data_IF_652102044356
#
_entry.id   IF_652102044356
#
_cell.length_a   1.000
_cell.length_b   1.000
_cell.length_c   1.000
_cell.angle_alpha   90.00
_cell.angle_beta   90.00
_cell.angle_gamma   90.00
#
_symmetry.space_group_name_H-M   'P 1'
#
loop_
_entity.id
_entity.type
_entity.pdbx_description
1 polymer ?
#
# COMPACT_ATOMS: atom_id res chain seq x y z
N UNK A 1 33.84 -73.71 11.49
CA UNK A 1 32.94 -72.79 11.50
C UNK A 1 31.82 -72.82 13.03
N UNK A 2 31.41 -71.99 12.94
CA UNK A 2 30.40 -71.47 14.35
C UNK A 2 30.07 -72.34 15.33
N UNK A 3 30.57 -73.10 16.57
CA UNK A 3 29.59 -74.26 16.54
C UNK A 3 28.96 -73.79 18.56
N UNK A 4 28.17 -72.61 17.87
CA UNK A 4 27.79 -71.91 19.31
C UNK A 4 26.04 -72.50 18.21
N UNK A 5 25.10 -73.10 19.67
CA UNK A 5 24.10 -73.88 19.20
C UNK A 5 23.36 -72.71 19.07
N UNK A 6 23.38 -71.50 19.21
CA UNK A 6 22.31 -70.24 19.09
C UNK A 6 22.45 -69.57 17.88
N UNK A 7 23.34 -69.93 16.65
CA UNK A 7 23.92 -69.29 15.70
C UNK A 7 23.75 -70.37 15.02
N UNK A 8 22.63 -71.67 14.47
CA UNK A 8 23.23 -72.67 13.35
C UNK A 8 23.70 -72.07 12.10
N UNK A 9 24.85 -72.67 11.55
CA UNK A 9 25.36 -72.35 10.40
C UNK A 9 24.58 -71.97 9.35
N UNK A 10 24.14 -71.28 8.86
CA UNK A 10 23.34 -70.70 7.88
C UNK A 10 23.51 -71.98 6.43
N UNK A 11 22.75 -72.67 6.12
CA UNK A 11 22.23 -73.62 5.20
C UNK A 11 21.97 -72.99 3.86
N UNK A 12 21.62 -73.21 2.80
CA UNK A 12 20.99 -72.53 1.59
C UNK A 12 19.58 -73.17 1.82
N UNK A 13 18.76 -73.72 2.26
CA UNK A 13 17.69 -73.59 2.73
C UNK A 13 17.38 -72.64 3.49
N UNK A 14 18.37 -72.48 4.73
CA UNK A 14 17.67 -71.51 5.62
C UNK A 14 18.04 -69.89 5.08
N UNK A 15 18.79 -69.69 4.32
CA UNK A 15 19.40 -68.67 4.02
C UNK A 15 17.84 -68.32 2.79
N UNK A 16 17.34 -69.24 1.74
CA UNK A 16 16.59 -69.04 1.11
C UNK A 16 15.11 -68.55 2.20
N UNK A 17 14.70 -69.62 2.91
CA UNK A 17 13.41 -69.13 3.66
C UNK A 17 13.64 -67.90 4.57
N UNK A 18 14.63 -67.12 4.82
CA UNK A 18 15.06 -66.36 5.72
C UNK A 18 14.90 -64.88 4.84
N UNK A 19 16.19 -65.46 3.69
CA UNK A 19 15.50 -63.86 2.20
C UNK A 19 14.62 -63.54 1.58
N UNK A 20 13.59 -64.79 1.59
CA UNK A 20 12.52 -64.77 0.65
C UNK A 20 11.49 -64.13 1.61
N UNK A 21 11.46 -64.63 3.01
CA UNK A 21 10.23 -63.97 4.00
C UNK A 21 10.85 -62.52 4.67
N UNK A 22 12.11 -62.14 3.95
CA UNK A 22 12.29 -60.53 4.25
C UNK A 22 11.93 -59.78 3.03
N UNK A 23 11.56 -60.40 2.03
CA UNK A 23 11.09 -59.68 1.00
C UNK A 23 9.74 -59.85 1.00
N UNK A 24 9.11 -60.74 1.31
CA UNK A 24 7.46 -60.91 1.93
C UNK A 24 7.69 -59.70 2.89
N UNK A 25 7.98 -59.53 3.76
CA UNK A 25 8.21 -58.32 4.70
C UNK A 25 7.68 -57.10 3.81
N UNK A 26 8.97 -56.84 3.37
CA UNK A 26 9.27 -55.44 1.92
C UNK A 26 8.01 -55.69 1.31
N UNK A 27 7.54 -56.15 0.44
CA UNK A 27 6.55 -55.95 -0.20
C UNK A 27 5.03 -56.13 0.69
N UNK A 28 5.01 -56.17 1.48
CA UNK A 28 3.34 -56.51 2.59
C UNK A 28 3.07 -57.82 2.10
N UNK A 29 3.21 -58.86 1.85
CA UNK A 29 2.99 -59.93 1.72
C UNK A 29 3.16 -60.89 2.41
N UNK A 30 4.30 -60.65 3.73
CA UNK A 30 4.41 -61.44 4.77
C UNK A 30 3.03 -62.22 5.55
N UNK A 31 2.81 -63.37 6.25
CA UNK A 31 1.70 -64.07 7.17
C UNK A 31 2.37 -64.45 8.17
N UNK A 32 3.81 -64.50 8.21
CA UNK A 32 4.79 -64.60 9.60
C UNK A 32 5.26 -63.50 10.31
N UNK A 33 5.65 -62.63 10.30
CA UNK A 33 5.89 -61.44 10.69
C UNK A 33 4.87 -59.95 10.00
N UNK A 34 5.33 -59.00 10.86
CA UNK A 34 4.72 -57.47 10.56
C UNK A 34 5.46 -56.90 9.26
N UNK A 35 4.63 -56.54 8.46
CA UNK A 35 4.87 -55.85 7.14
C UNK A 35 5.94 -54.74 7.85
N UNK A 36 6.99 -54.22 6.92
CA UNK A 36 8.01 -53.09 6.59
C UNK A 36 6.98 -51.74 7.22
N UNK A 37 7.44 -50.84 7.36
CA UNK A 37 6.48 -49.36 7.46
C UNK A 37 6.98 -49.48 5.83
N UNK A 38 5.92 -47.81 5.53
CA UNK A 38 5.72 -47.22 3.89
C UNK A 38 7.65 -46.87 3.76
N UNK A 39 8.09 -46.34 4.92
CA UNK A 39 9.11 -45.34 4.57
C UNK A 39 10.55 -46.18 4.46
N UNK A 40 10.63 -48.08 4.24
CA UNK A 40 11.33 -49.22 3.99
C UNK A 40 11.19 -49.27 2.59
N UNK A 41 11.82 -48.74 2.11
CA UNK A 41 11.85 -48.60 0.45
C UNK A 41 12.33 -49.54 -0.47
N UNK A 42 13.56 -50.34 0.14
CA UNK A 42 14.71 -51.13 -0.43
C UNK A 42 15.40 -52.12 0.44
N UNK A 43 15.63 -53.70 -0.05
CA UNK A 43 16.51 -54.17 0.70
C UNK A 43 17.54 -54.77 -0.68
N UNK A 44 18.71 -54.60 0.51
CA UNK A 44 20.23 -54.99 -0.73
C UNK A 44 20.03 -56.50 -0.82
N UNK A 45 20.49 -56.99 -1.54
CA UNK A 45 21.06 -58.12 -1.06
C UNK A 45 22.99 -58.21 -1.90
N UNK A 46 23.32 -59.38 -0.57
CA UNK A 46 24.55 -58.87 -0.41
C UNK A 46 25.70 -59.42 -1.47
N UNK A 47 25.05 -60.54 -2.50
CA UNK A 47 26.00 -61.08 -3.59
C UNK A 47 25.65 -61.88 -4.54
N UNK A 48 25.04 -60.66 -5.68
CA UNK A 48 24.22 -61.70 -6.45
C UNK A 48 25.12 -62.54 -7.28
N UNK A 49 26.31 -62.29 -7.81
CA UNK A 49 27.06 -63.60 -8.66
C UNK A 49 28.40 -62.76 -8.73
N UNK A 50 29.60 -63.22 -8.01
CA UNK A 50 31.20 -63.17 -8.29
C UNK A 50 31.71 -63.17 -9.36
N UNK A 51 31.86 -64.43 -9.75
CA UNK A 51 32.78 -64.60 -10.90
C UNK A 51 31.67 -64.46 -12.18
N UNK A 52 30.90 -65.02 -12.28
CA UNK A 52 30.26 -64.54 -13.37
C UNK A 52 29.83 -63.11 -13.69
N UNK A 53 30.16 -61.84 -12.63
CA UNK A 53 30.40 -59.89 -13.12
C UNK A 53 32.13 -60.18 -13.04
N UNK A 54 32.34 -60.82 -13.25
CA UNK A 54 33.96 -60.97 -13.98
C UNK A 54 35.10 -60.42 -12.88
N UNK A 55 34.23 -60.85 -11.34
CA UNK A 55 35.37 -60.94 -9.88
C UNK A 55 36.32 -62.01 -10.61
N UNK A 56 37.63 -62.22 -10.68
CA UNK A 56 38.89 -62.88 -10.64
C UNK A 56 38.75 -63.30 -8.79
N UNK A 57 38.27 -63.12 -7.62
CA UNK A 57 38.28 -63.24 -6.49
C UNK A 57 37.51 -64.53 -6.37
N UNK A 58 38.35 -65.71 -6.19
CA UNK A 58 37.61 -66.97 -6.00
C UNK A 58 37.43 -67.03 -4.46
N UNK A 59 37.56 -65.80 -3.73
CA UNK A 59 37.17 -66.24 -2.00
C UNK A 59 35.66 -66.03 -1.94
N UNK A 60 35.20 -64.85 -2.30
CA UNK A 60 33.65 -64.97 -2.11
C UNK A 60 32.71 -65.69 -3.05
N UNK A 61 32.73 -66.38 -3.63
CA UNK A 61 32.06 -67.31 -4.76
C UNK A 61 31.46 -68.58 -3.52
N UNK A 62 31.40 -68.73 -2.93
CA UNK A 62 30.86 -69.43 -1.83
C UNK A 62 29.62 -68.34 -1.24
N UNK A 63 29.56 -67.38 -1.29
CA UNK A 63 28.82 -66.17 -0.85
C UNK A 63 27.39 -66.02 -1.63
N UNK A 64 28.31 -66.19 -3.13
CA UNK A 64 27.42 -65.84 -4.53
C UNK A 64 26.37 -66.25 -4.60
N UNK A 65 25.09 -65.80 -5.01
CA UNK A 65 23.84 -66.70 -5.63
C UNK A 65 23.75 -67.25 -6.68
N UNK A 66 24.75 -66.96 -7.70
CA UNK A 66 24.90 -67.63 -9.18
C UNK A 66 26.38 -67.42 -8.84
N UNK A 67 26.71 -69.30 -9.10
CA UNK A 67 27.69 -69.83 -8.79
C UNK A 67 27.63 -71.46 -9.62
N UNK A 68 28.58 -71.86 -10.56
CA UNK A 68 28.52 -73.30 -10.60
C UNK A 68 29.05 -74.27 -9.18
N UNK A 69 29.32 -73.75 -8.26
CA UNK A 69 29.08 -74.40 -7.05
C UNK A 69 27.88 -74.97 -6.19
N UNK A 70 26.76 -74.29 -7.08
CA UNK A 70 25.65 -74.67 -6.41
C UNK A 70 25.06 -75.75 -7.28
N UNK A 71 24.14 -76.96 -6.81
CA UNK A 71 23.68 -77.98 -7.31
C UNK A 71 22.27 -76.61 -8.58
N UNK A 72 23.01 -76.74 -9.81
CA UNK A 72 21.56 -76.15 -10.87
C UNK A 72 22.29 -74.31 -10.74
N UNK A 73 24.01 -74.53 -10.42
CA UNK A 73 24.27 -72.76 -10.73
C UNK A 73 24.49 -72.05 -10.00
N UNK A 74 23.08 -72.40 -8.77
CA UNK A 74 22.61 -71.08 -7.85
C UNK A 74 22.10 -71.55 -6.97
N UNK A 75 21.54 -70.69 -5.63
CA UNK A 75 20.99 -71.01 -4.43
C UNK A 75 19.51 -71.03 -4.61
N UNK A 76 18.83 -71.34 -3.81
CA UNK A 76 17.36 -72.16 -3.99
C UNK A 76 16.75 -70.97 -3.85
N UNK A 77 16.95 -70.01 -3.05
CA UNK A 77 16.61 -68.25 -2.67
C UNK A 77 16.48 -67.95 -4.45
N UNK A 78 17.40 -68.16 -5.35
CA UNK A 78 17.28 -67.15 -7.09
C UNK A 78 15.57 -67.58 -7.43
N UNK A 79 15.10 -69.15 -7.91
CA UNK A 79 14.15 -69.67 -7.94
C UNK A 79 13.03 -69.29 -7.01
N UNK A 80 13.07 -69.10 -6.08
CA UNK A 80 12.16 -69.11 -5.14
C UNK A 80 11.61 -67.73 -5.09
N UNK A 81 12.63 -66.78 -5.36
CA UNK A 81 12.16 -65.21 -5.65
C UNK A 81 11.86 -65.13 -7.03
N UNK A 82 12.41 -65.98 -8.10
CA UNK A 82 11.68 -66.07 -9.81
C UNK A 82 9.94 -66.22 -9.29
N UNK A 83 9.85 -67.63 -8.52
CA UNK A 83 8.49 -67.87 -8.43
C UNK A 83 7.25 -67.04 -7.85
N UNK A 84 7.57 -66.23 -6.56
CA UNK A 84 7.05 -65.47 -5.87
C UNK A 84 6.47 -64.55 -6.50
N UNK A 85 5.42 -64.11 -6.35
CA UNK A 85 4.13 -63.28 -6.13
C UNK A 85 4.27 -62.09 -6.12
N UNK A 86 4.94 -61.09 -7.02
CA UNK A 86 5.52 -59.86 -6.91
C UNK A 86 4.43 -58.78 -6.25
N UNK A 87 4.32 -57.92 -5.27
CA UNK A 87 3.65 -56.88 -5.26
C UNK A 87 4.02 -55.80 -4.63
N UNK A 88 3.52 -54.89 -5.69
CA UNK A 88 3.99 -53.22 -5.55
C UNK A 88 3.60 -52.41 -4.60
N UNK A 89 4.26 -51.78 -3.23
CA UNK A 89 3.73 -51.13 -2.52
C UNK A 89 3.40 -49.72 -3.02
N UNK A 90 1.98 -49.20 -3.37
CA UNK A 90 1.86 -48.03 -4.02
C UNK A 90 1.45 -47.42 -2.65
N UNK A 91 1.79 -45.97 -2.66
CA UNK A 91 1.77 -45.45 -1.36
C UNK A 91 0.57 -44.61 -1.56
N UNK A 92 -0.58 -45.17 -0.92
CA UNK A 92 -1.95 -44.88 -0.87
C UNK A 92 -1.58 -43.31 -0.17
N UNK A 93 -1.72 -42.16 -0.79
CA UNK A 93 -1.95 -40.64 -0.37
C UNK A 93 -3.04 -40.96 0.52
N UNK A 94 -2.93 -41.13 1.97
CA UNK A 94 -3.65 -41.04 3.06
C UNK A 94 -3.72 -39.27 3.10
N UNK A 95 -4.78 -39.09 2.37
CA UNK A 95 -5.50 -37.76 2.53
C UNK A 95 -6.39 -37.31 3.95
N UNK A 96 -5.10 -37.24 5.02
CA UNK A 96 -5.64 -36.44 5.99
C UNK A 96 -5.99 -34.88 5.14
N UNK A 97 -6.96 -34.49 4.84
CA UNK A 97 -7.78 -33.22 4.22
C UNK A 97 -7.94 -32.05 5.55
N UNK A 98 -6.51 -31.57 5.42
CA UNK A 98 -6.95 -30.45 6.30
C UNK A 98 -7.70 -29.18 5.42
N UNK A 99 -8.40 -28.55 6.91
CA UNK A 99 -9.52 -27.90 5.67
C UNK A 99 -8.84 -26.08 6.48
N UNK A 100 -8.11 -25.39 5.58
CA UNK A 100 -7.75 -24.23 5.99
C UNK A 100 -8.09 -22.58 6.14
N UNK A 101 -9.15 -22.12 7.32
CA UNK A 101 -9.78 -21.22 7.44
C UNK A 101 -8.95 -19.92 7.68
N UNK A 102 -9.69 -18.63 7.30
CA UNK A 102 -9.01 -17.36 7.86
C UNK A 102 -10.03 -16.59 7.37
N UNK A 103 -9.27 -14.86 8.37
CA UNK A 103 -10.24 -13.73 8.28
C UNK A 103 -8.53 -13.08 7.65
N UNK A 104 -9.06 -11.99 6.68
CA UNK A 104 -7.91 -10.84 6.39
C UNK A 104 -8.13 -9.40 6.72
N UNK A 105 -8.41 -9.07 7.79
CA UNK A 105 -8.31 -7.25 7.58
C UNK A 105 -7.46 -6.95 6.96
N UNK A 106 -7.95 -5.53 6.57
CA UNK A 106 -7.78 -4.67 5.85
C UNK A 106 -7.21 -4.84 5.08
N UNK A 107 -7.77 -6.14 4.36
CA UNK A 107 -7.40 -6.69 2.84
C UNK A 107 -7.72 -5.65 1.86
N UNK A 108 -8.70 -4.51 1.55
CA UNK A 108 -9.34 -3.50 0.93
C UNK A 108 -9.88 -3.84 -0.23
N UNK A 109 -8.99 -3.27 -1.54
CA UNK A 109 -8.99 -4.02 -3.29
C UNK A 109 -8.88 -5.34 -3.24
N UNK A 110 -7.85 -6.42 -2.34
CA UNK A 110 -6.76 -7.00 -2.46
C UNK A 110 -7.64 -7.74 -2.05
N UNK A 111 -8.75 -8.63 -2.79
CA UNK A 111 -9.40 -10.02 -2.29
C UNK A 111 -9.03 -11.16 -2.74
N UNK A 112 -8.08 -11.37 -3.59
CA UNK A 112 -7.18 -12.80 -3.82
C UNK A 112 -6.10 -13.28 -2.69
N UNK A 113 -6.72 -14.29 -2.11
CA UNK A 113 -5.53 -14.92 -1.22
C UNK A 113 -5.20 -16.05 -2.29
N UNK A 114 -3.58 -16.52 -1.77
CA UNK A 114 -2.82 -17.61 -2.68
C UNK A 114 -2.00 -17.94 -1.66
N UNK A 115 -2.21 -19.28 -1.97
CA UNK A 115 -1.91 -20.43 -1.28
C UNK A 115 -0.45 -21.26 -2.07
N UNK A 116 0.73 -21.20 -2.01
CA UNK A 116 1.92 -21.61 -1.87
C UNK A 116 2.45 -22.99 -1.41
N UNK A 117 2.87 -23.74 -2.01
CA UNK A 117 3.49 -25.25 -1.56
C UNK A 117 4.73 -25.07 -2.56
N UNK A 118 6.25 -25.30 -2.01
CA UNK A 118 7.49 -25.36 -2.66
C UNK A 118 7.80 -24.38 -3.83
N UNK A 119 7.12 -23.40 -3.48
CA UNK A 119 7.39 -22.06 -4.66
C UNK A 119 5.91 -22.05 -5.49
N UNK A 120 5.07 -23.09 -5.50
CA UNK A 120 4.44 -23.09 -6.94
C UNK A 120 2.74 -22.67 -5.87
N UNK A 121 1.93 -21.84 -6.64
CA UNK A 121 0.42 -21.94 -6.71
C UNK A 121 -0.13 -23.20 -6.20
N UNK A 122 -0.96 -23.66 -5.30
CA UNK A 122 -1.33 -24.56 -5.18
C UNK A 122 -2.77 -24.72 -5.27
N UNK A 123 -3.33 -23.52 -4.11
CA UNK A 123 -4.69 -23.12 -4.45
C UNK A 123 -4.98 -21.77 -4.40
N UNK A 124 -5.84 -21.36 -4.79
CA UNK A 124 -6.34 -19.68 -4.65
C UNK A 124 -7.83 -19.41 -3.93
N UNK A 125 -8.06 -18.46 -3.30
CA UNK A 125 -9.36 -18.28 -3.25
C UNK A 125 -9.54 -16.37 -2.87
N UNK A 126 -11.07 -16.26 -3.17
CA UNK A 126 -11.39 -14.93 -3.15
C UNK A 126 -11.91 -14.27 -1.56
N UNK A 127 -11.51 -13.72 -0.84
CA UNK A 127 -11.91 -12.92 0.04
C UNK A 127 -13.75 -13.14 -0.01
N UNK A 128 -14.05 -13.36 0.56
CA UNK A 128 -16.03 -12.79 0.19
C UNK A 128 -16.33 -11.82 1.38
N UNK A 129 -17.67 -11.37 1.70
CA UNK A 129 -18.02 -10.11 2.47
C UNK A 129 -17.80 -9.75 3.81
N UNK A 130 -17.18 -11.40 4.72
CA UNK A 130 -16.99 -10.98 6.19
C UNK A 130 -14.75 -10.69 5.71
N UNK A 131 -14.35 -10.63 4.93
CA UNK A 131 -12.98 -10.23 4.72
C UNK A 131 -12.33 -12.53 5.22
N UNK A 132 -13.44 -13.36 4.52
CA UNK A 132 -12.78 -14.94 5.34
C UNK A 132 -12.46 -15.29 3.71
N UNK A 133 -11.73 -16.17 4.15
CA UNK A 133 -11.63 -17.54 2.93
C UNK A 133 -10.98 -19.14 3.27
N UNK A 134 -11.05 -19.87 2.52
CA UNK A 134 -11.29 -21.11 2.97
C UNK A 134 -10.62 -22.00 1.76
N UNK A 135 -10.07 -22.99 1.80
CA UNK A 135 -8.90 -24.06 1.77
C UNK A 135 -9.46 -24.96 1.92
N UNK A 136 -9.91 -26.15 1.01
CA UNK A 136 -10.49 -27.42 1.65
C UNK A 136 -9.24 -28.78 0.50
N UNK A 137 -9.38 -30.09 1.39
CA UNK A 137 -8.70 -31.22 0.68
C UNK A 137 -6.78 -30.62 0.43
N UNK A 138 -6.65 -29.82 1.82
CA UNK A 138 -5.34 -29.87 1.33
C UNK A 138 -4.20 -31.56 2.54
N UNK A 139 -3.36 -31.30 2.06
CA UNK A 139 -2.34 -32.23 2.58
C UNK A 139 -1.59 -31.58 3.67
N UNK A 140 -1.10 -32.36 4.67
CA UNK A 140 0.39 -32.07 6.00
C UNK A 140 1.48 -31.80 5.02
N UNK A 141 1.84 -30.46 5.33
CA UNK A 141 2.97 -30.24 4.59
C UNK A 141 3.10 -28.33 5.47
N UNK A 142 4.37 -27.58 4.88
CA UNK A 142 4.95 -26.59 4.66
C UNK A 142 4.12 -25.59 3.51
N UNK A 143 3.19 -24.62 4.15
CA UNK A 143 2.49 -23.53 2.67
C UNK A 143 3.03 -22.44 3.01
N UNK A 144 2.77 -21.44 1.95
CA UNK A 144 3.38 -19.90 2.14
C UNK A 144 1.34 -19.53 1.82
N UNK A 145 0.82 -18.58 2.41
CA UNK A 145 -0.22 -17.67 2.16
C UNK A 145 0.07 -16.17 2.10
N UNK A 146 -0.11 -15.75 0.89
CA UNK A 146 -0.14 -14.41 0.15
C UNK A 146 -1.06 -13.92 0.03
N UNK A 147 -1.20 -12.41 -0.08
CA UNK A 147 -2.38 -11.89 -0.58
C UNK A 147 -1.24 -11.24 -1.60
N UNK A 148 -1.62 -10.73 -2.97
CA UNK A 148 -0.87 -10.25 -4.11
C UNK A 148 -1.25 -8.93 -3.97
N UNK A 149 -0.33 -8.42 -4.58
CA UNK A 149 -0.13 -6.76 -4.40
C UNK A 149 0.53 -6.43 -3.29
N UNK A 150 0.71 -6.97 -1.94
CA UNK A 150 0.57 -6.72 -0.57
C UNK A 150 2.20 -7.18 -0.65
N UNK A 151 2.49 -6.68 1.13
CA UNK A 151 3.79 -7.91 1.57
C UNK A 151 3.28 -8.36 2.65
N UNK A 152 1.80 -8.86 3.06
CA UNK A 152 1.62 -10.07 3.75
C UNK A 152 1.63 -11.69 2.80
N UNK A 153 2.85 -12.08 3.29
CA UNK A 153 3.05 -13.63 3.13
C UNK A 153 3.65 -14.32 4.71
N UNK A 154 2.43 -15.11 4.72
CA UNK A 154 2.62 -15.85 6.33
C UNK A 154 2.90 -17.34 5.93
N UNK A 155 3.84 -17.70 6.72
CA UNK A 155 3.99 -19.25 6.60
C UNK A 155 3.58 -20.56 7.29
N UNK A 156 2.38 -21.55 6.61
CA UNK A 156 1.60 -22.23 7.66
C UNK A 156 1.86 -23.49 7.80
N UNK A 157 2.56 -24.49 8.95
CA UNK A 157 2.64 -25.84 8.61
C UNK A 157 1.57 -26.55 9.52
N UNK A 158 0.72 -27.22 8.16
CA UNK A 158 -0.88 -27.77 8.56
C UNK A 158 0.35 -29.65 8.91
N UNK A 159 -0.75 -30.42 10.02
CA UNK A 159 0.17 -31.45 9.99
C UNK A 159 -0.91 -32.39 10.05
N UNK A 160 -1.10 -33.79 10.26
CA UNK A 160 -1.58 -35.03 9.85
C UNK A 160 -3.23 -34.93 10.54
N UNK A 161 -2.64 -34.69 11.90
CA UNK A 161 -3.47 -34.79 12.89
C UNK A 161 -4.78 -33.17 13.11
N UNK A 162 -4.10 -32.15 12.19
CA UNK A 162 -5.45 -31.27 11.98
C UNK A 162 -6.42 -31.99 11.34
N UNK A 163 -8.08 -31.44 11.65
CA UNK A 163 -8.60 -30.97 10.87
C UNK A 163 -9.19 -29.99 10.34
N UNK A 164 -9.02 -28.73 10.66
CA UNK A 164 -9.14 -27.64 10.70
C UNK A 164 -8.09 -26.93 11.17
N UNK A 165 -7.14 -25.58 10.23
CA UNK A 165 -6.62 -24.44 10.99
C UNK A 165 -7.26 -23.17 10.92
N UNK A 166 -7.36 -22.42 11.39
CA UNK A 166 -7.98 -21.18 11.64
C UNK A 166 -7.02 -20.07 11.71
N UNK A 167 -6.86 -18.72 10.55
CA UNK A 167 -5.88 -17.91 10.37
C UNK A 167 -6.61 -16.37 10.93
N UNK A 168 -6.46 -15.82 11.52
CA UNK A 168 -6.17 -14.80 11.55
C UNK A 168 -5.31 -13.55 10.76
N UNK A 169 -5.53 -13.04 10.14
CA UNK A 169 -4.51 -12.35 9.08
C UNK A 169 -4.97 -10.55 9.18
N UNK A 170 -3.95 -9.43 9.46
CA UNK A 170 -4.00 -8.26 8.75
C UNK A 170 -2.99 -7.99 7.57
N UNK A 171 -3.87 -7.79 6.24
CA UNK A 171 -2.83 -6.96 5.78
C UNK A 171 -2.32 -5.12 6.32
N UNK A 172 -0.97 -5.17 6.35
CA UNK A 172 -0.41 -4.02 7.33
C UNK A 172 -0.87 -3.19 6.46
N UNK A 173 -1.97 -1.76 7.01
CA UNK A 173 -2.21 -0.92 7.15
C UNK A 173 -0.66 -0.58 6.95
N UNK A 174 -0.25 0.76 5.93
CA UNK A 174 1.09 1.10 5.84
C UNK A 174 1.03 2.06 7.17
N UNK A 175 1.69 1.41 7.71
CA UNK A 175 2.19 1.77 9.33
C UNK A 175 2.52 3.40 9.26
N UNK A 176 1.80 4.52 10.08
CA UNK A 176 1.94 6.07 9.40
C UNK A 176 3.69 5.77 9.84
N UNK A 177 4.58 5.74 9.07
CA UNK A 177 6.19 5.99 8.68
C UNK A 177 5.57 7.72 9.75
N UNK A 178 6.20 7.57 10.52
CA UNK A 178 6.21 9.11 11.57
C UNK A 178 7.37 9.86 10.19
N UNK A 179 7.07 10.43 9.23
CA UNK A 179 7.73 10.87 8.25
C UNK A 179 7.89 12.66 8.33
N UNK A 180 8.98 12.42 8.46
CA UNK A 180 9.87 13.65 8.55
C UNK A 180 10.17 14.41 7.58
N UNK A 181 9.19 14.63 6.35
CA UNK A 181 9.34 15.23 5.04
C UNK A 181 8.54 16.70 5.24
N UNK A 182 9.45 17.62 4.37
CA UNK A 182 8.66 18.91 4.89
C UNK A 182 7.95 19.43 3.08
N UNK A 183 7.21 20.12 3.33
CA UNK A 183 7.04 20.71 2.07
C UNK A 183 6.62 22.51 2.13
N UNK A 184 7.74 22.96 1.79
CA UNK A 184 7.67 24.61 2.28
C UNK A 184 7.56 25.16 0.64
N UNK A 185 7.73 26.42 0.69
CA UNK A 185 8.00 27.84 -0.06
C UNK A 185 6.92 28.76 -0.22
N UNK A 186 6.66 29.85 -1.19
CA UNK A 186 6.05 30.57 -1.28
C UNK A 186 5.10 31.12 -1.97
N UNK A 187 4.17 31.40 -2.04
CA UNK A 187 2.71 31.68 -2.97
C UNK A 187 3.12 33.29 -3.19
N UNK A 188 3.57 33.52 -4.41
CA UNK A 188 3.61 34.86 -5.02
C UNK A 188 2.40 35.59 -5.02
N UNK A 189 2.04 36.87 -4.46
CA UNK A 189 1.01 37.34 -4.55
C UNK A 189 -0.06 36.97 -3.37
N UNK A 190 0.41 35.63 -2.82
CA UNK A 190 -0.48 35.09 -2.26
C UNK A 190 -0.89 34.95 -0.50
N UNK A 191 -0.83 36.37 0.52
CA UNK A 191 -0.65 36.89 1.63
C UNK A 191 -2.15 36.00 2.24
N UNK A 192 -2.24 35.33 3.03
CA UNK A 192 -3.50 34.39 3.84
C UNK A 192 -4.09 33.68 2.52
N UNK A 193 -3.47 33.24 1.61
CA UNK A 193 -3.85 32.17 0.52
C UNK A 193 -4.01 30.73 1.08
N UNK A 194 -4.80 29.94 0.91
CA UNK A 194 -5.22 28.65 1.63
C UNK A 194 -4.21 27.77 0.51
N UNK A 195 -3.08 27.35 1.25
CA UNK A 195 -2.45 26.19 0.76
C UNK A 195 -2.69 24.67 1.23
N UNK A 196 -3.05 24.03 0.48
CA UNK A 196 -3.72 22.44 0.71
C UNK A 196 -2.74 21.26 -0.14
N UNK A 197 -2.36 20.37 0.74
CA UNK A 197 -1.70 19.60 0.29
C UNK A 197 -2.76 17.76 0.25
N UNK A 198 -2.69 16.97 -0.66
CA UNK A 198 -3.64 15.92 -0.31
C UNK A 198 -2.92 14.86 -0.39
N UNK A 199 -2.60 13.86 -0.04
CA UNK A 199 -1.98 12.54 0.25
C UNK A 199 -3.10 11.56 -1.14
N UNK A 200 -2.55 11.49 -2.01
CA UNK A 200 -3.43 10.63 -3.23
C UNK A 200 -3.94 9.34 -2.87
N UNK A 201 -3.04 8.70 -2.29
CA UNK A 201 -3.25 7.09 -1.33
C UNK A 201 -4.75 7.09 -1.05
N UNK A 202 -4.56 7.97 0.13
CA UNK A 202 -5.59 8.05 1.38
C UNK A 202 -6.79 8.99 1.32
N UNK A 203 -6.03 10.09 0.59
CA UNK A 203 -7.15 11.33 0.97
C UNK A 203 -6.99 11.90 1.65
N UNK A 204 -5.69 12.00 2.40
CA UNK A 204 -5.50 12.67 3.96
C UNK A 204 -5.38 14.42 3.57
N UNK A 205 -5.28 14.60 4.27
CA UNK A 205 -4.85 16.02 3.69
C UNK A 205 -4.56 17.67 4.90
N UNK A 206 -3.71 18.32 4.38
CA UNK A 206 -3.04 19.33 5.17
C UNK A 206 -3.74 20.26 4.62
N UNK A 207 -3.95 21.54 5.48
CA UNK A 207 -4.23 22.87 5.12
C UNK A 207 -3.41 23.81 6.24
N UNK A 208 -2.90 24.83 5.51
CA UNK A 208 -1.97 25.64 6.01
C UNK A 208 -2.19 26.94 5.22
N UNK A 209 -2.11 28.42 6.00
CA UNK A 209 -2.11 29.57 5.32
C UNK A 209 -1.11 29.93 4.76
N UNK A 210 -0.52 30.62 3.94
CA UNK A 210 0.30 31.47 3.58
C UNK A 210 0.53 33.05 4.29
N UNK A 211 1.47 33.27 5.11
CA UNK A 211 1.42 34.34 5.92
C UNK A 211 1.53 35.34 4.84
N UNK A 212 2.03 36.37 5.86
CA UNK A 212 1.78 37.95 4.82
C UNK A 212 3.37 38.32 4.06
N UNK A 213 4.15 37.54 3.87
CA UNK A 213 5.34 37.61 2.71
C UNK A 213 4.96 36.31 1.61
N UNK A 214 3.84 35.67 1.71
CA UNK A 214 3.70 34.14 1.16
C UNK A 214 4.19 32.84 1.32
N UNK A 215 4.88 32.91 2.37
CA UNK A 215 5.46 31.17 2.89
C UNK A 215 4.21 30.73 3.49
N UNK A 216 4.61 29.24 3.25
CA UNK A 216 4.30 28.58 3.92
C UNK A 216 4.74 27.30 3.84
N UNK A 217 4.27 26.75 5.12
CA UNK A 217 5.42 24.84 5.47
C UNK A 217 4.39 24.13 5.65
N UNK A 218 4.39 22.57 4.95
CA UNK A 218 4.00 21.74 6.13
C UNK A 218 5.20 20.40 6.35
N UNK A 219 4.96 19.85 7.59
CA UNK A 219 5.93 19.41 8.68
C UNK A 219 4.88 17.46 8.73
N UNK A 220 6.91 16.84 9.24
CA UNK A 220 5.84 15.59 9.56
C UNK A 220 5.14 14.55 8.78
N UNK A 221 5.55 14.84 7.38
CA UNK A 221 4.27 14.21 6.19
C UNK A 221 5.25 13.35 6.14
N UNK A 222 3.99 11.74 6.08
CA UNK A 222 4.90 10.70 5.45
C UNK A 222 5.37 10.45 4.10
N UNK A 223 5.98 8.94 4.01
CA UNK A 223 6.27 8.97 2.31
C UNK A 223 5.16 8.56 1.39
N UNK A 224 5.08 9.24 0.04
CA UNK A 224 4.34 9.03 -0.23
C UNK A 224 3.90 10.12 -1.39
N UNK A 225 3.01 9.69 -2.67
CA UNK A 225 2.50 10.96 -3.57
C UNK A 225 1.51 11.88 -3.00
N UNK A 226 1.59 13.15 -3.31
CA UNK A 226 0.54 13.84 -2.39
C UNK A 226 0.30 15.06 -4.00
N UNK A 227 -0.94 15.68 -4.23
CA UNK A 227 -1.14 17.18 -5.03
C UNK A 227 -0.55 18.31 -3.84
N UNK A 228 -0.79 19.67 -4.62
CA UNK A 228 -0.76 21.34 -3.71
C UNK A 228 -1.53 21.60 -4.56
N UNK A 229 -1.96 22.14 -3.44
CA UNK A 229 -3.35 23.20 -4.44
C UNK A 229 -3.24 24.35 -3.69
N UNK A 230 -3.40 25.53 -4.52
CA UNK A 230 -3.34 27.11 -3.73
C UNK A 230 -5.43 27.58 -3.81
N UNK A 231 -5.91 27.79 -3.03
CA UNK A 231 -7.46 28.30 -2.98
C UNK A 231 -7.37 29.69 -2.85
N UNK A 232 -8.27 29.94 -3.36
CA UNK A 232 -9.65 29.77 -3.68
C UNK A 232 -8.86 29.41 -5.75
N UNK A 233 -8.20 30.30 -6.04
CA UNK A 233 -7.64 29.82 -7.36
C UNK A 233 -6.11 30.12 -7.55
N UNK A 234 -5.03 29.55 -7.69
CA UNK A 234 -4.07 29.27 -7.73
C UNK A 234 -3.32 27.75 -8.18
N UNK A 235 -1.71 27.84 -8.36
CA UNK A 235 -1.28 26.64 -9.08
C UNK A 235 -1.58 25.60 -7.78
N UNK A 236 -1.52 24.55 -9.23
CA UNK A 236 -1.26 23.00 -8.92
C UNK A 236 -0.98 22.52 -9.43
N UNK A 237 0.04 21.81 -8.62
CA UNK A 237 0.93 20.39 -8.65
C UNK A 237 -0.01 19.30 -8.39
N UNK A 238 0.17 18.41 -9.36
CA UNK A 238 -0.21 17.24 -9.78
C UNK A 238 0.44 16.62 -8.92
N UNK A 239 1.49 16.04 -9.03
CA UNK A 239 2.32 14.94 -8.33
C UNK A 239 3.53 15.45 -7.99
N UNK A 240 3.52 15.55 -6.33
CA UNK A 240 4.73 15.69 -5.09
C UNK A 240 5.21 14.04 -5.14
N UNK A 241 6.09 13.73 -4.94
CA UNK A 241 6.59 12.49 -4.35
C UNK A 241 7.45 12.82 -3.06
N UNK A 242 7.19 12.21 -1.99
CA UNK A 242 8.07 12.48 -0.69
C UNK A 242 8.10 11.11 -0.13
N UNK A 243 9.43 11.18 0.17
CA UNK A 243 10.33 9.82 0.49
C UNK A 243 10.11 9.69 2.26
N UNK A 244 9.60 10.17 2.59
CA UNK A 244 9.47 10.41 4.25
C UNK A 244 10.53 10.92 5.05
N UNK A 245 11.45 11.89 4.27
CA UNK A 245 12.77 12.33 4.74
C UNK A 245 12.64 13.79 4.30
N UNK A 246 13.40 14.51 4.60
CA UNK A 246 14.09 16.05 3.96
C UNK A 246 13.14 17.16 3.85
N UNK A 247 13.67 18.02 2.85
CA UNK A 247 12.55 19.23 2.72
C UNK A 247 12.47 19.36 1.46
N UNK A 248 11.26 19.66 0.42
CA UNK A 248 10.86 19.97 -0.81
C UNK A 248 10.78 21.20 -0.90
N UNK A 249 11.26 22.33 -1.34
CA UNK A 249 10.65 23.25 -1.61
C UNK A 249 9.70 24.09 -2.99
N UNK A 250 8.62 24.57 -3.23
CA UNK A 250 7.80 24.84 -4.16
C UNK A 250 6.94 25.67 -4.04
N UNK A 251 7.55 26.63 -5.36
CA UNK A 251 7.23 27.99 -5.56
C UNK A 251 5.98 27.92 -6.08
N UNK A 252 4.56 28.49 -5.65
CA UNK A 252 3.51 28.57 -6.03
C UNK A 252 2.69 30.27 -6.59
N UNK A 253 1.78 30.38 -7.07
CA UNK A 253 1.32 31.24 -7.74
C UNK A 253 0.07 31.58 -7.50
N UNK A 254 -0.99 32.90 -6.76
CA UNK A 254 -1.94 32.87 -6.56
C UNK A 254 -2.58 33.95 -7.94
N UNK A 255 -3.68 33.05 -8.36
CA UNK A 255 -4.73 33.27 -9.56
C UNK A 255 -4.86 34.38 -9.47
N UNK A 256 -4.72 35.84 -10.87
CA UNK A 256 -5.71 36.66 -10.29
C UNK A 256 -4.16 37.69 -10.04
N UNK A 257 -4.60 38.97 -9.18
CA UNK A 257 -4.28 40.05 -8.71
C UNK A 257 -4.53 39.31 -6.98
N UNK A 258 -3.35 39.29 -6.29
CA UNK A 258 -3.19 38.94 -5.09
C UNK A 258 -1.96 40.18 -4.57
N UNK A 259 -1.32 39.76 -2.99
CA UNK A 259 -0.59 40.48 -2.59
C UNK A 259 0.62 39.93 -1.78
N UNK A 260 2.13 40.33 -1.17
CA UNK A 260 2.08 39.87 -0.14
C UNK A 260 3.19 41.15 0.90
N UNK A 261 3.37 40.96 2.03
CA UNK A 261 3.97 41.87 2.59
C UNK A 261 5.35 41.49 3.50
N UNK A 262 6.25 42.34 2.55
CA UNK A 262 8.16 42.07 2.89
C UNK A 262 8.63 43.16 3.77
N UNK A 263 9.36 43.20 3.59
CA UNK A 263 10.22 44.82 3.98
C UNK A 263 10.59 45.16 3.11
N UNK A 264 10.08 46.18 2.96
CA UNK A 264 11.17 47.40 2.08
C UNK A 264 12.41 47.62 2.53
N UNK A 265 12.60 47.90 3.35
CA UNK A 265 13.89 49.04 4.18
C UNK A 265 13.22 48.65 5.79
N UNK A 266 14.81 48.40 6.72
CA UNK A 266 15.02 48.10 7.87
C UNK A 266 15.20 49.30 8.86
N UNK A 267 14.99 50.66 8.57
CA UNK A 267 14.98 51.52 9.15
C UNK A 267 13.74 51.84 10.39
N UNK A 268 14.44 51.77 11.49
CA UNK A 268 13.61 51.87 12.91
C UNK A 268 12.61 53.32 12.54
N UNK A 269 11.93 53.10 13.95
CA UNK A 269 10.78 54.55 14.01
C UNK A 269 10.68 55.38 12.81
N UNK A 270 10.37 54.94 11.74
CA UNK A 270 9.51 55.78 10.28
C UNK A 270 7.96 54.61 10.59
N UNK A 271 7.16 55.63 10.68
CA UNK A 271 6.10 55.21 10.12
C UNK A 271 5.65 55.27 8.30
N UNK A 272 5.91 54.43 7.83
CA UNK A 272 5.77 55.10 6.21
C UNK A 272 5.02 53.15 5.74
N UNK A 273 4.89 52.75 4.56
CA UNK A 273 4.55 52.49 3.63
C UNK A 273 5.45 52.24 2.13
N UNK A 274 5.58 51.41 1.56
CA UNK A 274 6.39 50.96 0.71
C UNK A 274 4.94 50.16 -0.21
N UNK A 275 4.93 50.73 -1.28
CA UNK A 275 3.72 50.17 -2.44
C UNK A 275 4.03 49.80 -3.37
N UNK A 276 4.19 48.49 -4.32
CA UNK A 276 4.65 47.99 -5.61
C UNK A 276 3.79 47.44 -6.24
N UNK A 277 3.72 48.28 -7.82
CA UNK A 277 2.86 46.95 -8.67
C UNK A 277 3.41 46.68 -9.77
N UNK A 278 4.63 45.61 -9.80
CA UNK A 278 5.50 45.47 -10.74
C UNK A 278 4.88 45.43 -12.56
N UNK A 279 5.48 46.28 -12.81
CA UNK A 279 4.82 46.08 -14.54
C UNK A 279 3.52 47.07 -14.60
N UNK A 280 3.46 47.93 -13.78
CA UNK A 280 2.19 49.13 -13.49
C UNK A 280 2.36 50.38 -13.10
N UNK A 281 3.11 51.31 -13.61
CA UNK A 281 3.19 52.75 -13.46
C UNK A 281 1.85 53.43 -13.61
N UNK A 282 1.86 54.62 -12.89
CA UNK A 282 0.53 55.35 -12.58
C UNK A 282 -0.56 55.23 -12.03
N UNK A 283 -0.53 53.46 -11.28
CA UNK A 283 -2.05 52.98 -10.34
C UNK A 283 -1.97 54.59 -9.39
N UNK A 284 -2.95 54.41 -8.79
CA UNK A 284 -3.33 55.45 -7.74
C UNK A 284 -3.71 54.94 -6.06
N UNK A 285 -2.81 55.13 -5.40
CA UNK A 285 -2.31 54.04 -4.12
C UNK A 285 -2.95 55.10 -3.17
N UNK A 286 -3.72 54.35 -1.83
CA UNK A 286 -3.98 55.11 -1.03
C UNK A 286 -4.24 54.35 0.38
N UNK A 287 -3.63 54.91 1.76
CA UNK A 287 -3.73 53.72 3.14
C UNK A 287 -4.84 55.25 4.11
N UNK A 288 -5.73 53.51 4.34
CA UNK A 288 -6.92 54.03 5.08
C UNK A 288 -6.36 53.80 6.33
N UNK A 289 -6.88 54.53 7.51
CA UNK A 289 -6.95 54.25 8.59
C UNK A 289 -8.24 54.55 9.25
N UNK A 290 -8.22 54.03 10.87
CA UNK A 290 -9.92 54.13 10.96
C UNK A 290 -10.01 55.95 11.08
N UNK A 291 -9.20 56.87 10.95
CA UNK A 291 -9.49 57.93 10.95
C UNK A 291 -9.76 59.30 9.73
N UNK A 292 -9.01 58.10 8.73
CA UNK A 292 -8.87 58.97 7.50
C UNK A 292 -8.58 58.27 6.28
N UNK A 293 -8.24 58.73 5.13
CA UNK A 293 -6.98 58.29 3.93
C UNK A 293 -6.60 59.02 3.53
N UNK A 294 -4.55 58.83 3.25
CA UNK A 294 -3.90 59.60 3.13
C UNK A 294 -4.29 60.34 1.50
N UNK A 295 -3.83 61.34 1.55
CA UNK A 295 -3.45 61.92 -0.04
C UNK A 295 -3.19 60.92 -1.22
N UNK A 296 -3.75 60.62 -2.42
CA UNK A 296 -3.18 59.63 -3.72
C UNK A 296 -1.94 59.55 -4.06
N UNK A 297 -1.04 58.97 -3.71
CA UNK A 297 -0.25 58.85 -4.13
C UNK A 297 0.14 57.58 -5.48
N UNK A 298 1.24 58.32 -6.89
CA UNK A 298 1.24 57.36 -7.91
C UNK A 298 2.12 56.49 -7.91
N UNK A 299 2.01 55.03 -8.36
CA UNK A 299 3.08 53.99 -8.89
C UNK A 299 4.05 54.80 -9.64
N UNK A 300 5.40 54.87 -9.13
CA UNK A 300 6.03 54.77 -9.50
C UNK A 300 7.09 56.55 -9.20
N UNK A 301 6.31 57.08 -8.27
CA UNK A 301 7.34 58.00 -7.59
C UNK A 301 8.07 57.63 -6.84
N UNK A 302 8.41 56.48 -6.56
CA UNK A 302 9.59 56.12 -5.54
C UNK A 302 10.33 54.93 -6.31
N UNK A 303 11.11 55.60 -7.37
CA UNK A 303 12.13 54.47 -8.08
C UNK A 303 13.10 53.80 -7.72
N UNK A 304 13.46 54.39 -6.45
CA UNK A 304 14.62 53.48 -5.27
C UNK A 304 14.24 52.11 -4.78
N UNK A 305 12.68 52.17 -4.64
CA UNK A 305 12.22 51.06 -4.20
C UNK A 305 11.40 50.23 -5.21
N UNK A 306 11.96 50.67 -6.43
CA UNK A 306 11.06 49.40 -7.58
C UNK A 306 10.83 50.82 -8.89
N UNK A 307 10.77 50.51 -10.00
CA UNK A 307 10.40 51.00 -11.51
C UNK A 307 9.08 51.31 -10.99
N UNK A 308 7.76 50.96 -10.31
CA UNK A 308 6.40 50.95 -9.85
C UNK A 308 6.24 50.99 -8.76
N UNK A 309 6.95 51.23 -8.06
CA UNK A 309 7.07 51.61 -6.72
C UNK A 309 6.32 52.93 -6.13
N UNK A 310 5.78 53.62 -5.21
CA UNK A 310 5.23 54.30 -4.30
C UNK A 310 5.84 54.10 -2.93
N UNK A 311 6.17 55.53 -2.34
CA UNK A 311 6.42 55.63 -0.99
C UNK A 311 5.34 56.00 0.02
N UNK A 312 4.66 56.14 1.20
CA UNK A 312 3.82 56.79 1.98
C UNK A 312 4.37 56.64 3.59
N UNK A 313 4.93 57.72 3.83
CA UNK A 313 5.34 58.39 5.26
C UNK A 313 3.87 58.90 5.63
N UNK A 314 4.90 59.30 7.37
CA UNK A 314 3.71 60.18 8.13
C UNK A 314 2.68 58.94 9.08
N UNK A 315 2.87 57.90 8.52
CA UNK A 315 1.86 56.64 9.62
C UNK A 315 2.45 56.55 10.82
N UNK A 316 1.47 56.51 11.85
CA UNK A 316 1.23 56.47 12.80
C UNK A 316 1.20 54.60 13.13
N UNK A 317 1.85 53.99 14.66
CA UNK A 317 1.93 52.86 14.61
C UNK A 317 0.37 52.15 14.50
N UNK A 318 -0.21 51.14 13.91
CA UNK A 318 -1.65 50.30 13.62
C UNK A 318 -1.82 49.69 12.27
N UNK A 319 -2.97 49.55 12.21
CA UNK A 319 -3.55 48.69 10.88
C UNK A 319 -3.79 49.54 10.31
N UNK A 320 -3.44 49.43 8.91
CA UNK A 320 -4.54 49.77 7.79
C UNK A 320 -4.74 49.22 6.54
N UNK A 321 -5.13 49.54 5.74
CA UNK A 321 -5.46 48.87 4.37
C UNK A 321 -5.23 50.03 3.14
N UNK A 322 -4.20 48.85 1.95
CA UNK A 322 -3.66 49.96 1.10
C UNK A 322 -4.61 49.38 0.29
N UNK A 323 -4.85 50.95 -0.27
CA UNK A 323 -6.01 50.54 -2.00
C UNK A 323 -4.93 51.41 -3.03
N UNK A 324 -5.01 50.39 -3.90
CA UNK A 324 -4.59 50.59 -5.38
C UNK A 324 -5.77 50.61 -6.24
N UNK A 325 -5.93 52.08 -6.89
CA UNK A 325 -7.04 52.11 -7.67
C UNK A 325 -6.06 52.00 -9.00
N UNK A 326 -7.17 51.35 -10.31
CA UNK A 326 -7.22 51.19 -11.59
C UNK A 326 -6.23 50.21 -12.26
N UNK A 327 -5.59 48.95 -11.16
CA UNK A 327 -5.15 47.75 -11.50
C UNK A 327 -5.62 47.18 -13.17
N UNK A 328 -5.16 46.75 -14.23
CA UNK A 328 -5.68 46.27 -15.42
C UNK A 328 -6.51 44.39 -14.93
N UNK A 329 -6.82 44.07 -15.72
CA UNK A 329 -7.23 42.79 -15.71
C UNK A 329 -6.97 42.49 -17.24
N UNK A 330 -7.06 41.51 -17.27
CA UNK A 330 -6.79 40.64 -18.44
C UNK A 330 -8.01 40.63 -19.81
N UNK A 331 -9.21 40.70 -19.16
CA UNK A 331 -10.35 41.08 -20.02
C UNK A 331 -9.87 42.90 -20.64
N UNK A 332 -9.37 43.89 -19.91
CA UNK A 332 -9.28 45.43 -20.55
C UNK A 332 -10.10 46.34 -19.25
N UNK A 333 -10.62 45.17 -18.26
CA UNK A 333 -11.36 45.93 -16.95
C UNK A 333 -10.43 46.71 -16.16
N UNK A 334 -10.57 47.29 -15.65
CA UNK A 334 -10.02 47.95 -13.95
C UNK A 334 -10.67 47.48 -12.45
N UNK A 335 -9.72 47.10 -11.74
CA UNK A 335 -10.28 46.46 -10.22
C UNK A 335 -9.35 47.78 -9.36
N UNK A 336 -10.27 47.77 -8.10
CA UNK A 336 -9.57 48.27 -7.20
C UNK A 336 -9.01 47.21 -6.33
N UNK A 337 -7.64 47.36 -5.71
CA UNK A 337 -6.45 46.35 -5.10
C UNK A 337 -6.65 46.59 -3.47
N UNK A 338 -6.61 45.54 -2.78
CA UNK A 338 -7.13 46.41 -1.38
C UNK A 338 -5.71 44.99 -0.99
N UNK A 339 -4.98 45.52 0.47
CA UNK A 339 -4.09 44.72 1.34
C UNK A 339 -4.20 45.33 2.83
N UNK A 340 -4.39 44.47 3.83
CA UNK A 340 -3.88 44.58 5.13
C UNK A 340 -2.45 44.57 5.43
N UNK A 341 -2.07 46.36 5.74
CA UNK A 341 -0.73 46.44 6.58
C UNK A 341 -0.66 46.90 8.18
N UNK A 342 0.02 46.03 9.00
CA UNK A 342 0.57 46.42 9.90
C UNK A 342 1.96 47.07 9.97
N UNK A 343 1.86 48.75 10.81
CA UNK A 343 3.01 49.75 10.71
C UNK A 343 3.31 49.78 12.14
N UNK A 344 4.54 48.78 12.43
CA UNK A 344 5.03 48.75 14.18
C UNK A 344 6.08 49.58 14.20
N UNK A 345 6.71 50.43 13.25
CA UNK A 345 8.25 51.49 13.07
C UNK A 345 9.04 49.70 13.87
N UNK A 346 9.36 49.13 13.68
CA UNK A 346 10.46 48.14 13.10
C UNK A 346 11.17 47.94 12.17
N UNK A 347 10.30 48.28 10.92
CA UNK A 347 10.84 48.58 9.47
C UNK A 347 9.39 49.02 8.67
N UNK A 348 10.33 49.44 7.73
CA UNK A 348 8.80 49.91 6.44
C UNK A 348 8.73 48.52 5.63
N UNK A 349 7.55 48.65 5.31
CA UNK A 349 6.61 47.37 5.11
C UNK A 349 6.96 47.49 3.80
N UNK A 350 7.20 46.58 2.47
CA UNK A 350 6.86 46.63 0.81
C UNK A 350 5.63 45.79 0.55
N UNK A 351 4.73 46.19 0.36
CA UNK A 351 3.32 45.90 -0.11
C UNK A 351 3.29 45.68 -1.76
N UNK A 352 3.41 44.56 -1.83
CA UNK A 352 3.70 44.09 -3.07
C UNK A 352 2.41 43.36 -3.87
N UNK A 353 1.97 44.01 -4.72
CA UNK A 353 0.67 43.63 -5.80
C UNK A 353 1.18 42.96 -6.98
N UNK A 354 0.99 41.93 -7.16
CA UNK A 354 1.34 40.94 -8.16
C UNK A 354 0.13 40.57 -9.26
N UNK A 355 -0.01 40.34 -10.25
CA UNK A 355 -1.21 39.60 -10.98
C UNK A 355 -0.20 37.84 -11.86
N UNK A 356 -0.94 36.94 -11.08
CA UNK A 356 -0.51 35.64 -11.62
C UNK A 356 -1.04 35.10 -12.50
N UNK A 357 -0.59 34.30 -13.43
CA UNK A 357 -0.90 34.00 -14.89
C UNK A 357 -0.63 32.86 -14.56
N UNK A 358 -2.13 31.93 -14.37
CA UNK A 358 -1.84 30.24 -14.57
C UNK A 358 -2.22 30.09 -15.88
N UNK A 359 -1.10 28.53 -16.11
CA UNK A 359 -1.76 28.16 -17.30
C UNK A 359 -2.92 27.43 -17.18
N UNK A 360 -4.10 27.30 -18.36
CA UNK A 360 -5.25 27.40 -18.49
C UNK A 360 -5.53 25.49 -18.37
N UNK A 361 -5.38 24.76 -16.77
CA UNK A 361 -5.82 23.33 -16.55
C UNK A 361 -7.34 23.19 -16.23
N UNK A 362 -7.65 22.68 -17.41
CA UNK A 362 -9.23 22.36 -17.21
C UNK A 362 -9.86 21.69 -15.89
N UNK A 363 -10.54 21.72 -15.43
CA UNK A 363 -11.50 21.32 -13.93
C UNK A 363 -11.05 19.72 -13.56
N UNK A 364 -10.46 19.37 -12.65
CA UNK A 364 -10.10 18.02 -13.03
C UNK A 364 -11.28 16.96 -12.13
N UNK A 365 -12.26 16.47 -13.09
CA UNK A 365 -13.17 15.79 -12.44
C UNK A 365 -13.05 13.96 -12.79
N UNK A 366 -11.87 13.34 -12.69
CA UNK A 366 -11.54 12.30 -12.74
C UNK A 366 -11.40 11.27 -11.55
N UNK A 367 -11.40 12.24 -10.06
CA UNK A 367 -10.98 11.33 -9.19
C UNK A 367 -12.03 10.25 -8.65
N UNK A 368 -11.66 9.33 -8.35
CA UNK A 368 -12.82 8.17 -7.85
C UNK A 368 -12.24 7.68 -6.67
N UNK A 369 -13.41 7.40 -6.02
CA UNK A 369 -13.84 6.47 -4.32
C UNK A 369 -13.58 5.11 -4.96
N UNK A 370 -13.75 3.99 -4.44
CA UNK A 370 -13.84 2.76 -4.13
C UNK A 370 -14.20 2.30 -2.86
N UNK A 371 -14.11 0.95 -2.59
CA UNK A 371 -14.30 0.76 -1.24
C UNK A 371 -15.56 -1.03 -1.64
N UNK A 372 -15.01 -1.67 -0.39
CA UNK A 372 -15.83 -2.59 -0.08
C UNK A 372 -16.71 -2.05 1.50
N UNK A 373 -17.78 -3.26 1.35
CA UNK A 373 -18.49 -3.14 3.20
C UNK A 373 -19.03 -4.43 3.68
N UNK A 374 -17.68 -3.99 4.43
CA UNK A 374 -17.81 -5.47 5.78
C UNK A 374 -18.87 -5.82 6.45
N UNK A 375 -19.22 -7.06 6.98
CA UNK A 375 -20.52 -7.36 7.52
C UNK A 375 -21.72 -7.13 7.18
N UNK A 376 -21.81 -7.54 6.21
CA UNK A 376 -23.14 -7.57 5.05
C UNK A 376 -24.12 -8.85 5.76
N UNK A 377 -24.97 -8.77 6.35
CA UNK A 377 -26.36 -9.69 6.68
C UNK A 377 -26.91 -9.93 5.34
N UNK A 378 -27.52 -11.54 5.28
CA UNK A 378 -27.76 -11.62 3.66
C UNK A 378 -29.25 -11.33 3.86
N UNK A 379 -29.68 -10.63 2.22
CA UNK A 379 -30.61 -10.38 2.16
C UNK A 379 -31.24 -8.84 2.36
N UNK A 380 -30.60 -8.04 1.79
CA UNK A 380 -30.65 -6.61 2.04
C UNK A 380 -30.22 -6.00 0.49
N UNK A 381 -30.99 -5.48 -0.07
CA UNK A 381 -29.83 -4.23 -0.87
C UNK A 381 -29.26 -3.35 -0.43
N UNK A 382 -27.69 -3.46 -0.23
CA UNK A 382 -27.11 -2.19 0.86
C UNK A 382 -27.08 -1.31 -0.15
N UNK A 383 -26.99 0.12 -0.05
CA UNK A 383 -26.34 1.38 -0.43
C UNK A 383 -24.96 1.83 0.35
N UNK A 384 -24.73 2.30 -0.81
CA UNK A 384 -23.76 3.65 -0.29
C UNK A 384 -23.85 4.98 -0.78
N UNK A 385 -24.10 5.64 0.23
CA UNK A 385 -24.20 7.83 -0.11
C UNK A 385 -22.60 8.14 -0.55
N UNK A 386 -22.63 8.71 -1.24
CA UNK A 386 -21.38 9.93 -1.25
C UNK A 386 -21.98 11.13 -0.99
N UNK A 387 -21.67 12.14 -0.54
CA UNK A 387 -22.34 13.11 -0.49
C UNK A 387 -21.32 14.44 -0.09
N UNK A 388 -21.17 15.59 -1.19
CA UNK A 388 -20.26 16.48 -1.34
C UNK A 388 -20.20 17.12 -0.47
N UNK A 389 -19.61 18.85 -0.18
CA UNK A 389 -19.48 19.45 0.05
C UNK A 389 -20.65 20.24 0.61
N UNK A 390 -21.42 20.63 -0.64
CA UNK A 390 -22.64 21.16 -1.00
C UNK A 390 -23.68 20.24 -0.40
N UNK A 391 -23.58 19.50 -0.01
CA UNK A 391 -24.64 17.79 0.12
C UNK A 391 -25.49 17.59 -0.87
N UNK A 392 -24.53 17.86 -1.73
CA UNK A 392 -25.33 16.86 -3.04
C UNK A 392 -24.69 15.51 -2.81
N UNK A 393 -26.02 14.54 -3.14
CA UNK A 393 -26.05 12.80 -2.87
C UNK A 393 -25.64 12.37 -4.34
N UNK A 394 -24.91 11.31 -4.31
CA UNK A 394 -24.97 9.93 -4.61
C UNK A 394 -25.04 8.86 -4.38
N UNK A 395 -25.61 7.91 -4.82
CA UNK A 395 -25.94 6.86 -3.97
C UNK A 395 -25.58 5.35 -5.35
N UNK A 396 -24.78 4.92 -4.65
CA UNK A 396 -24.51 3.46 -5.47
C UNK A 396 -25.07 1.95 -4.60
N UNK A 397 -25.85 1.22 -5.29
CA UNK A 397 -26.22 -0.20 -4.58
C UNK A 397 -24.57 -0.92 -4.59
N UNK A 398 -24.26 -2.00 -3.54
CA UNK A 398 -23.17 -2.49 -3.10
C UNK A 398 -23.51 -3.64 -4.34
N UNK A 399 -22.08 -4.36 -4.74
CA UNK A 399 -22.32 -5.58 -5.96
C UNK A 399 -22.59 -6.85 -4.41
N UNK A 400 -22.79 -8.44 -4.89
CA UNK A 400 -22.68 -8.96 -4.04
C UNK A 400 -21.45 -9.45 -3.93
N UNK A 401 -20.43 -8.74 -4.33
CA UNK A 401 -19.56 -9.35 -3.67
C UNK A 401 -18.61 -8.40 -2.54
N UNK A 402 -19.69 -7.08 -2.00
CA UNK A 402 -19.47 -6.41 -1.13
C UNK A 402 -19.03 -4.86 -1.41
N UNK A 403 -18.71 -4.40 -2.93
CA UNK A 403 -18.11 -3.42 -3.50
C UNK A 403 -19.01 -2.46 -3.88
N UNK A 404 -18.36 -1.24 -3.91
CA UNK A 404 -18.69 -0.12 -4.54
C UNK A 404 -17.69 1.11 -5.03
N UNK A 405 -18.16 2.03 -5.87
CA UNK A 405 -17.20 2.83 -6.56
C UNK A 405 -18.14 4.09 -7.43
N UNK A 406 -17.60 5.35 -7.04
CA UNK A 406 -18.02 6.14 -7.46
C UNK A 406 -16.78 7.27 -8.32
N UNK A 407 -17.04 7.74 -9.65
CA UNK A 407 -15.66 7.79 -10.99
C UNK A 407 -16.50 9.02 -10.99
N UNK A 408 -15.79 9.98 -12.01
CA UNK A 408 -16.17 11.31 -12.35
C UNK A 408 -16.34 12.63 -11.34
N UNK A 409 -15.30 12.13 -10.26
CA UNK A 409 -15.44 13.03 -8.73
C UNK A 409 -14.63 14.69 -9.27
N UNK A 410 -15.26 15.85 -8.68
CA UNK A 410 -14.55 17.01 -8.63
C UNK A 410 -13.32 16.78 -7.63
N UNK A 411 -12.92 17.92 -7.62
CA UNK A 411 -11.66 17.71 -6.56
C UNK A 411 -13.21 18.82 -5.09
N UNK A 412 -12.43 18.56 -4.18
CA UNK A 412 -13.36 18.60 -2.80
C UNK A 412 -13.53 18.10 -1.93
N UNK A 413 -13.90 17.75 -0.67
CA UNK A 413 -14.10 17.42 0.38
C UNK A 413 -15.42 16.17 0.28
N UNK A 414 -15.63 15.02 0.70
CA UNK A 414 -16.60 14.35 0.30
C UNK A 414 -16.74 13.10 1.74
N UNK A 415 -18.16 12.95 1.74
CA UNK A 415 -18.36 11.70 2.79
C UNK A 415 -18.99 10.71 2.15
N UNK A 416 -18.26 9.19 2.42
CA UNK A 416 -18.74 8.22 2.21
C UNK A 416 -19.60 7.39 3.36
N UNK A 417 -20.83 7.35 2.78
CA UNK A 417 -21.90 6.62 3.94
C UNK A 417 -22.65 5.80 3.63
N UNK A 418 -22.84 4.37 4.83
CA UNK A 418 -24.14 3.66 4.24
C UNK A 418 -25.80 4.45 4.74
N UNK A 419 -26.63 4.53 4.28
CA UNK A 419 -27.78 4.98 4.59
C UNK A 419 -28.20 4.27 5.90
N UNK A 420 -28.71 4.90 6.67
CA UNK A 420 -29.33 4.00 8.28
C UNK A 420 -27.97 3.10 9.09
N UNK A 421 -26.49 3.88 9.13
CA UNK A 421 -26.16 3.37 9.64
C UNK A 421 -24.94 4.16 9.88
N UNK A 422 -25.46 5.81 9.80
CA UNK A 422 -24.66 6.93 9.68
C UNK A 422 -23.51 7.02 10.66
N UNK A 423 -23.70 6.28 12.01
CA UNK A 423 -23.18 6.66 12.84
C UNK A 423 -22.14 5.62 13.20
N UNK A 424 -22.14 4.39 12.84
CA UNK A 424 -21.63 3.40 13.05
C UNK A 424 -20.49 2.70 11.42
N UNK A 425 -21.34 3.42 9.89
CA UNK A 425 -20.56 3.06 8.53
C UNK A 425 -20.47 4.80 8.14
N UNK A 426 -20.04 5.26 9.15
CA UNK A 426 -19.46 6.36 7.82
C UNK A 426 -17.80 7.13 7.78
N UNK A 427 -17.35 7.66 6.65
CA UNK A 427 -16.20 7.75 6.68
C UNK A 427 -16.28 9.61 6.31
N UNK A 428 -15.85 10.43 7.01
CA UNK A 428 -16.26 12.01 6.64
C UNK A 428 -14.60 12.33 6.11
N UNK A 429 -14.72 13.63 5.66
CA UNK A 429 -13.41 14.30 5.17
C UNK A 429 -12.55 13.83 4.20
N UNK A 430 -13.21 12.94 3.58
CA UNK A 430 -12.08 12.28 2.28
C UNK A 430 -11.61 13.42 1.31
N UNK A 431 -10.69 13.77 0.75
CA UNK A 431 -10.12 14.48 0.19
C UNK A 431 -9.81 14.27 -1.39
N UNK A 432 -10.46 14.97 -2.30
CA UNK A 432 -10.20 14.59 -3.73
C UNK A 432 -9.63 15.82 -4.25
N UNK A 433 -8.33 15.50 -5.12
CA UNK A 433 -7.79 16.57 -6.18
C UNK A 433 -8.45 16.76 -7.31
N UNK A 434 -9.30 15.86 -8.05
CA UNK A 434 -9.83 15.95 -9.36
C UNK A 434 -9.36 14.62 -10.43
N UNK A 435 -8.50 13.71 -9.88
CA UNK A 435 -7.69 12.72 -10.40
C UNK A 435 -7.14 11.44 -9.33
N UNK A 436 -7.21 11.91 -8.05
CA UNK A 436 -6.50 10.55 -7.24
C UNK A 436 -7.91 9.36 -6.94
N UNK A 437 -7.14 8.42 -7.09
CA UNK A 437 -8.21 7.35 -6.76
C UNK A 437 -8.14 6.82 -5.51
N UNK A 438 -9.22 6.93 -4.13
CA UNK A 438 -9.34 6.61 -2.72
C UNK A 438 -10.32 5.65 -2.50
N UNK A 439 -9.50 4.16 -1.72
CA UNK A 439 -10.38 3.27 -1.25
C UNK A 439 -10.61 3.58 0.37
N UNK A 440 -11.48 3.58 0.08
CA UNK A 440 -12.71 3.48 1.39
C UNK A 440 -13.41 1.68 2.08
N UNK A 441 -13.18 1.74 3.12
CA UNK A 441 -13.83 0.53 3.28
C UNK A 441 -14.74 0.66 4.96
N UNK A 442 -16.24 0.44 4.57
CA UNK A 442 -17.06 0.63 5.63
C UNK A 442 -17.07 -0.85 6.53
N UNK A 443 -17.82 -0.51 7.46
CA UNK A 443 -18.25 -2.03 8.11
C UNK A 443 -19.24 -1.65 9.27
N UNK A 444 -20.23 -2.56 9.03
CA UNK A 444 -21.35 -2.80 9.04
C UNK A 444 -21.43 -3.09 10.60
N UNK A 445 -21.79 -2.49 12.31
CA UNK A 445 -21.79 -3.18 13.45
C UNK A 445 -22.46 -5.00 13.00
N UNK A 446 -22.24 -5.14 14.46
CA UNK A 446 -22.37 -6.73 14.52
C UNK A 446 -23.88 -7.58 15.02
#
# INVERSE_FOLDING_TARGET
EDTDPRYPATTPDLHMAQTLESCRVMMGTSQRFKHAPDYYFCTSFWLLANAMLGSTSAWWEGQAWYSERWPGDALPIVHALQAEPKVARIRTADTSAVTLRGVVANAGAQRLVVLEQDGAEVAHAQLDSTDSFAFADLSAGRYHLRVPETDLVEEIVLRREQREVTLHLAVPAAAPVSGRSVVAGHVRGGAGAVVMLVQKASGEEWVTMARDDGSYRFVDLPPGEYSLRVHPAGSYVERLALDGRGEVTHELVQAGWGYTVAVADDTRHIGAVVVSTPGHKGLSVQVHSAEGATEAVMTGSAPDYGPAACFIGGLEEGHYIVTVDGAPEGDGRTTQLEARVHIDKRAIPLVEFVHGKLEAQAPANASAISGHVRRQHAGQPLRVALIDEQGAQQEQYVDDAGNYAFGGLAAGRYTVQIPGWEEDASEPDIALDGENRVAVNLALPE
#
